data_IF_006379734562
#
_entry.id   IF_006379734562
#
_cell.length_a   1.000
_cell.length_b   1.000
_cell.length_c   1.000
_cell.angle_alpha   90.00
_cell.angle_beta   90.00
_cell.angle_gamma   90.00
#
_symmetry.space_group_name_H-M   'P 1'
#
loop_
_entity.id
_entity.type
_entity.pdbx_description
1 polymer ?
#
# COMPACT_ATOMS: atom_id res chain seq x y z
N UNK A 1 2.54 14.74 -11.80
CA UNK A 1 2.30 14.27 -13.67
C UNK A 1 3.69 14.04 -14.09
N UNK A 2 4.82 15.34 -13.78
CA UNK A 2 5.71 15.26 -14.41
C UNK A 2 6.81 14.34 -14.81
N UNK A 3 6.58 13.94 -13.03
CA UNK A 3 7.72 12.99 -12.66
C UNK A 3 7.47 11.30 -12.76
N UNK A 4 6.47 10.95 -13.38
CA UNK A 4 5.73 9.42 -13.47
C UNK A 4 6.01 9.60 -15.11
N UNK A 5 5.91 10.35 -15.42
CA UNK A 5 5.81 10.17 -17.06
C UNK A 5 7.75 10.44 -17.42
N UNK A 6 8.55 10.71 -17.00
CA UNK A 6 9.41 10.27 -16.63
C UNK A 6 10.15 9.52 -16.47
N UNK A 7 10.02 9.00 -15.29
CA UNK A 7 9.95 7.32 -14.52
C UNK A 7 9.67 6.03 -15.48
N UNK A 8 8.23 6.50 -16.33
CA UNK A 8 8.38 5.75 -17.47
C UNK A 8 9.12 5.72 -18.58
N UNK A 9 9.84 6.60 -19.17
CA UNK A 9 10.62 7.09 -20.06
C UNK A 9 12.21 6.25 -19.71
N UNK A 10 12.40 6.18 -18.63
CA UNK A 10 13.71 6.01 -17.32
C UNK A 10 13.60 4.40 -18.07
N UNK A 11 12.68 3.75 -17.67
CA UNK A 11 12.22 2.37 -17.55
C UNK A 11 12.36 1.83 -18.91
N UNK A 12 11.81 2.39 -20.28
CA UNK A 12 12.09 1.97 -21.33
C UNK A 12 12.94 2.13 -21.83
N UNK A 13 13.61 3.44 -21.83
CA UNK A 13 15.13 3.01 -21.91
C UNK A 13 16.19 2.36 -21.66
N UNK A 14 15.99 1.88 -20.05
CA UNK A 14 16.33 0.49 -19.40
C UNK A 14 16.42 -0.39 -20.03
N UNK A 15 14.87 -1.01 -20.03
CA UNK A 15 14.49 -2.08 -20.88
C UNK A 15 15.43 -2.54 -22.24
N UNK A 16 14.79 -1.31 -23.03
CA UNK A 16 15.70 -0.78 -24.85
C UNK A 16 17.05 -1.49 -24.61
N UNK A 17 18.05 -0.75 -23.63
CA UNK A 17 19.39 -0.95 -23.53
C UNK A 17 20.07 -2.01 -22.94
N UNK A 18 19.29 -3.02 -22.08
CA UNK A 18 19.73 -3.84 -20.99
C UNK A 18 18.21 -5.14 -21.31
N UNK A 19 18.12 -5.61 -22.62
CA UNK A 19 17.14 -6.60 -22.35
C UNK A 19 17.34 -7.89 -21.55
N UNK A 20 16.33 -8.73 -21.62
CA UNK A 20 16.55 -9.91 -20.71
C UNK A 20 17.62 -11.17 -21.40
N UNK A 21 17.33 -11.03 -22.19
CA UNK A 21 19.10 -12.22 -23.03
C UNK A 21 20.61 -10.74 -22.89
N UNK A 22 20.87 -9.83 -22.47
CA UNK A 22 22.39 -9.42 -22.53
C UNK A 22 23.34 -10.11 -21.61
N UNK A 23 24.27 -9.80 -22.27
CA UNK A 23 25.51 -10.53 -21.55
C UNK A 23 26.21 -10.08 -20.66
N UNK A 24 25.25 -9.46 -19.86
CA UNK A 24 26.37 -8.44 -18.91
C UNK A 24 25.12 -8.40 -17.51
N UNK A 25 24.11 -7.12 -18.12
CA UNK A 25 23.11 -6.65 -17.19
C UNK A 25 21.81 -6.91 -17.87
N UNK A 26 20.84 -7.51 -17.27
CA UNK A 26 19.62 -7.86 -17.60
C UNK A 26 18.76 -7.10 -16.65
N UNK A 27 17.83 -6.58 -17.39
CA UNK A 27 15.93 -6.21 -17.07
C UNK A 27 15.39 -7.38 -16.75
N UNK A 28 15.23 -7.97 -15.66
CA UNK A 28 14.07 -9.20 -15.45
C UNK A 28 12.84 -9.11 -15.73
N UNK A 29 12.56 -8.01 -14.93
CA UNK A 29 11.22 -7.19 -14.74
C UNK A 29 11.40 -5.39 -14.55
N UNK A 30 10.61 -4.83 -14.71
CA UNK A 30 10.49 -3.45 -15.07
C UNK A 30 9.27 -2.57 -14.71
N UNK A 31 8.90 -2.15 -13.53
CA UNK A 31 7.19 -1.45 -13.10
C UNK A 31 7.53 -0.15 -12.70
N UNK A 32 6.71 0.81 -12.37
CA UNK A 32 6.62 1.61 -11.43
C UNK A 32 7.01 1.94 -10.23
N UNK A 33 7.15 0.83 -9.81
CA UNK A 33 7.27 1.00 -8.15
C UNK A 33 8.13 -0.61 -8.37
N UNK A 34 8.85 -0.90 -9.00
CA UNK A 34 9.56 -1.59 -8.96
C UNK A 34 10.81 -1.89 -10.14
N UNK A 35 11.73 -2.40 -9.62
CA UNK A 35 13.18 -2.66 -10.67
C UNK A 35 13.74 -3.91 -10.63
N UNK A 36 13.79 -5.08 -11.42
CA UNK A 36 14.72 -6.34 -10.99
C UNK A 36 15.44 -6.83 -12.21
N UNK A 37 16.77 -6.75 -11.78
CA UNK A 37 17.55 -6.86 -12.95
C UNK A 37 18.75 -7.51 -12.36
N UNK A 38 19.68 -8.38 -13.12
CA UNK A 38 20.49 -9.52 -12.73
C UNK A 38 22.04 -9.16 -13.51
N UNK A 39 22.66 -9.17 -12.50
CA UNK A 39 24.54 -9.43 -13.30
C UNK A 39 24.59 -9.94 -13.56
N UNK A 40 25.61 -10.94 -14.35
CA UNK A 40 26.42 -11.70 -14.70
C UNK A 40 27.60 -11.61 -14.56
N UNK A 41 28.44 -12.15 -13.36
CA UNK A 41 29.47 -12.08 -13.16
C UNK A 41 30.57 -12.43 -13.94
N UNK A 42 32.22 -12.64 -13.72
CA UNK A 42 33.10 -13.46 -14.49
C UNK A 42 32.67 -14.59 -14.36
N UNK A 43 32.37 -15.76 -13.31
CA UNK A 43 32.57 -17.03 -13.70
C UNK A 43 30.66 -17.37 -14.15
N UNK A 44 30.13 -16.49 -14.71
CA UNK A 44 28.76 -16.88 -15.13
C UNK A 44 27.76 -16.86 -13.98
N UNK A 45 28.12 -17.05 -12.90
CA UNK A 45 27.65 -16.45 -11.87
C UNK A 45 26.37 -14.95 -12.08
N UNK A 46 25.06 -15.41 -11.80
CA UNK A 46 24.16 -14.57 -11.71
C UNK A 46 23.43 -13.86 -10.37
N UNK A 47 23.30 -12.94 -10.20
CA UNK A 47 23.29 -12.03 -9.26
C UNK A 47 22.06 -10.85 -9.42
N UNK A 48 20.88 -11.79 -8.98
CA UNK A 48 19.72 -11.00 -8.50
C UNK A 48 19.85 -9.41 -7.83
N UNK A 49 19.21 -8.34 -8.29
CA UNK A 49 19.57 -6.92 -7.55
C UNK A 49 17.83 -6.62 -7.78
N UNK A 50 17.28 -6.45 -7.09
CA UNK A 50 15.86 -5.46 -6.68
C UNK A 50 15.75 -4.31 -6.23
N UNK A 51 15.31 -3.35 -6.83
CA UNK A 51 15.09 -1.97 -6.57
C UNK A 51 13.77 -1.71 -6.56
N UNK A 52 13.14 -0.88 -5.16
CA UNK A 52 11.72 -0.41 -4.98
C UNK A 52 11.94 1.10 -5.28
N UNK A 53 11.09 1.55 -6.36
CA UNK A 53 10.59 3.05 -6.30
C UNK A 53 9.40 3.05 -5.48
N UNK A 54 9.67 4.48 -4.67
CA UNK A 54 8.93 5.14 -3.49
C UNK A 54 8.31 6.11 -4.60
N UNK A 55 7.15 6.36 -4.18
CA UNK A 55 6.39 7.71 -3.71
C UNK A 55 7.08 8.94 -4.46
N UNK A 56 7.85 9.06 -3.65
CA UNK A 56 8.92 10.11 -3.64
C UNK A 56 10.28 10.22 -4.43
N UNK A 57 9.74 9.46 -5.70
CA UNK A 57 10.99 9.78 -6.49
C UNK A 57 10.50 10.80 -7.52
N UNK A 58 11.36 11.36 -7.82
CA UNK A 58 12.88 11.45 -7.73
C UNK A 58 13.65 12.07 -6.50
N UNK A 59 12.85 12.57 -5.95
CA UNK A 59 13.41 13.62 -4.59
C UNK A 59 14.17 12.44 -3.85
N UNK A 60 13.57 11.42 -3.35
CA UNK A 60 14.54 10.08 -2.58
C UNK A 60 15.13 9.19 -3.48
N UNK A 61 16.25 8.57 -3.74
CA UNK A 61 16.78 7.30 -4.63
C UNK A 61 16.07 6.26 -4.10
N UNK A 62 15.41 5.29 -5.22
CA UNK A 62 15.13 4.03 -4.81
C UNK A 62 15.81 3.22 -3.78
N UNK A 63 15.13 2.26 -3.28
CA UNK A 63 15.78 1.71 -2.14
C UNK A 63 16.30 0.40 -3.23
N UNK A 64 17.64 0.11 -3.09
CA UNK A 64 18.39 -1.41 -3.62
C UNK A 64 18.64 -2.35 -2.69
N UNK A 65 18.12 -3.77 -2.81
CA UNK A 65 18.92 -4.80 -2.20
C UNK A 65 18.84 -6.01 -3.28
N UNK A 66 20.36 -6.89 -2.99
CA UNK A 66 20.44 -7.96 -3.17
C UNK A 66 20.16 -9.03 -2.63
N UNK A 67 19.88 -10.27 -3.54
CA UNK A 67 19.66 -11.09 -2.76
C UNK A 67 20.92 -12.22 -2.44
N UNK A 68 22.46 -11.67 -2.95
CA UNK A 68 23.53 -12.12 -2.89
C UNK A 68 24.09 -11.81 -1.80
N UNK A 69 24.88 -12.67 -0.73
CA UNK A 69 25.62 -12.48 0.60
C UNK A 69 27.13 -12.26 0.00
N UNK A 70 27.21 -11.65 -1.08
CA UNK A 70 28.26 -11.54 -1.73
C UNK A 70 28.98 -10.14 -1.70
N UNK A 71 29.77 -9.63 -0.70
CA UNK A 71 30.35 -8.38 -0.44
C UNK A 71 30.67 -7.36 -1.59
N UNK A 72 30.97 -8.37 -2.73
CA UNK A 72 30.89 -7.34 -3.95
C UNK A 72 29.71 -6.50 -4.65
N UNK A 73 28.64 -7.47 -4.51
CA UNK A 73 27.39 -7.08 -4.72
C UNK A 73 26.44 -5.64 -4.12
N UNK A 74 26.93 -6.05 -2.37
CA UNK A 74 26.22 -5.62 -0.90
C UNK A 74 26.75 -4.32 -1.12
N UNK A 75 28.08 -4.13 -1.73
CA UNK A 75 29.22 -2.70 -1.52
C UNK A 75 28.29 -1.90 -2.72
N UNK A 76 28.16 -2.68 -4.02
CA UNK A 76 27.79 -1.95 -4.97
C UNK A 76 25.96 -1.15 -4.87
N UNK A 77 25.49 -1.93 -4.41
CA UNK A 77 24.40 -1.86 -3.60
C UNK A 77 24.02 -0.84 -2.67
N UNK A 78 25.12 -0.82 -1.88
CA UNK A 78 24.99 0.56 -0.63
C UNK A 78 25.48 1.66 -0.83
N UNK A 79 25.87 2.14 -2.24
CA UNK A 79 26.80 3.18 -3.01
C UNK A 79 25.11 4.15 -3.05
N UNK A 80 24.32 3.13 -3.70
CA UNK A 80 23.33 3.47 -4.48
C UNK A 80 21.82 4.76 -3.46
N UNK A 81 22.18 4.21 -2.03
CA UNK A 81 20.99 4.47 -0.66
C UNK A 81 21.93 6.13 -0.29
N UNK A 82 22.86 6.79 -0.65
CA UNK A 82 23.32 7.60 -0.90
C UNK A 82 23.55 8.33 -1.73
N UNK A 83 23.22 8.13 -3.22
CA UNK A 83 22.96 9.01 -4.06
C UNK A 83 21.71 10.56 -3.82
N UNK A 84 21.78 11.54 -4.53
CA UNK A 84 21.10 13.02 -4.27
C UNK A 84 21.43 13.44 -5.86
N UNK A 85 20.23 14.34 -6.00
CA UNK A 85 19.79 14.91 -7.33
C UNK A 85 19.43 14.01 -8.64
N UNK A 86 20.26 14.40 -9.35
CA UNK A 86 20.38 13.73 -11.03
C UNK A 86 20.40 12.10 -10.73
N UNK A 87 21.26 11.73 -9.48
CA UNK A 87 21.72 10.42 -9.32
C UNK A 87 20.45 9.53 -8.99
N UNK A 88 19.52 10.26 -8.59
CA UNK A 88 18.28 9.56 -7.40
C UNK A 88 17.48 9.24 -8.78
N UNK A 89 17.88 9.12 -10.16
CA UNK A 89 17.02 9.02 -11.04
C UNK A 89 17.39 7.36 -11.56
N UNK A 90 16.11 6.46 -11.61
CA UNK A 90 16.90 4.79 -11.89
C UNK A 90 17.37 4.50 -13.21
N UNK A 91 17.51 5.67 -13.85
CA UNK A 91 18.33 5.72 -15.44
C UNK A 91 19.84 5.85 -14.98
N UNK A 92 20.43 6.72 -14.05
CA UNK A 92 21.53 6.96 -13.68
C UNK A 92 21.95 6.10 -12.36
N UNK A 93 21.09 5.78 -11.79
CA UNK A 93 21.45 4.17 -10.39
C UNK A 93 21.74 2.88 -11.22
N UNK A 94 21.23 2.58 -12.12
CA UNK A 94 21.84 1.36 -12.99
C UNK A 94 23.35 1.73 -13.60
N UNK A 95 23.10 2.86 -14.27
CA UNK A 95 24.63 3.17 -14.57
C UNK A 95 25.71 3.26 -13.77
N UNK A 96 25.19 3.95 -12.33
CA UNK A 96 26.26 3.85 -11.00
C UNK A 96 26.73 1.75 -10.78
N UNK A 97 24.94 1.38 -10.59
CA UNK A 97 25.89 0.12 -10.07
C UNK A 97 25.79 -0.85 -11.17
N UNK A 98 26.27 -0.26 -12.31
CA UNK A 98 26.32 -1.40 -13.15
C UNK A 98 28.14 -1.04 -13.31
N UNK A 99 28.36 0.01 -13.11
CA UNK A 99 30.18 0.36 -12.86
C UNK A 99 30.81 -0.09 -11.54
N UNK A 100 30.17 0.10 -10.66
CA UNK A 100 30.34 -0.78 -9.50
C UNK A 100 30.92 -1.76 -9.49
N UNK A 101 29.33 -2.73 -10.13
CA UNK A 101 29.41 -4.10 -10.38
C UNK A 101 30.76 -4.69 -11.07
N UNK A 102 31.01 -4.30 -12.59
CA UNK A 102 32.01 -4.19 -13.35
C UNK A 102 33.44 -4.44 -13.05
N UNK A 103 33.75 -2.83 -11.99
CA UNK A 103 35.02 -2.54 -11.66
C UNK A 103 35.31 -3.58 -10.18
N UNK A 104 34.17 -4.12 -9.44
CA UNK A 104 34.42 -4.89 -8.09
C UNK A 104 34.63 -6.49 -8.68
N UNK A 105 33.85 -6.43 -9.59
CA UNK A 105 34.15 -8.35 -10.80
C UNK A 105 35.37 -8.12 -11.38
N UNK A 106 36.00 -7.48 -11.75
CA UNK A 106 36.95 -6.74 -12.99
C UNK A 106 36.65 -7.49 -14.22
N UNK A 107 35.55 -7.15 -14.79
CA UNK A 107 35.26 -6.95 -16.06
C UNK A 107 34.89 -5.38 -16.60
N UNK A 108 35.60 -5.31 -17.93
CA UNK A 108 35.11 -3.99 -18.83
C UNK A 108 33.75 -3.71 -18.95
N UNK A 109 33.03 -2.65 -18.66
CA UNK A 109 31.47 -2.23 -18.78
C UNK A 109 31.41 -2.36 -20.10
N UNK A 110 30.31 -2.84 -20.17
CA UNK A 110 29.44 -2.61 -21.30
C UNK A 110 29.63 -1.24 -21.87
N UNK A 111 29.50 -1.40 -23.51
CA UNK A 111 29.08 0.13 -24.37
C UNK A 111 27.94 0.79 -24.11
N UNK A 112 27.18 -0.18 -23.97
CA UNK A 112 25.92 0.32 -23.42
C UNK A 112 25.57 1.14 -22.55
N UNK A 113 26.57 1.06 -21.53
CA UNK A 113 26.26 2.07 -20.41
C UNK A 113 26.22 3.57 -21.12
N UNK A 114 26.97 4.01 -22.12
CA UNK A 114 27.20 5.24 -22.76
C UNK A 114 25.91 5.80 -23.23
N UNK A 115 24.53 4.96 -23.23
CA UNK A 115 23.44 5.06 -24.01
C UNK A 115 22.56 5.21 -22.95
N UNK A 116 23.13 5.47 -21.70
CA UNK A 116 22.20 5.85 -20.20
C UNK A 116 22.08 7.62 -20.55
N UNK A 117 21.61 8.14 -21.27
CA UNK A 117 21.27 9.85 -21.02
C UNK A 117 19.91 9.83 -20.76
N UNK A 118 20.11 10.78 -19.99
CA UNK A 118 18.84 12.07 -19.49
C UNK A 118 18.12 12.38 -20.93
N UNK A 119 17.00 12.03 -21.00
CA UNK A 119 16.75 12.94 -21.81
C UNK A 119 16.05 14.69 -21.28
N UNK A 120 16.98 15.48 -22.53
CA UNK A 120 17.08 16.98 -21.79
C UNK A 120 15.55 17.45 -21.36
N UNK A 121 15.21 17.83 -20.15
CA UNK A 121 14.24 18.24 -19.78
C UNK A 121 14.20 20.15 -20.30
N UNK A 122 13.19 19.97 -21.55
CA UNK A 122 12.94 20.93 -22.13
C UNK A 122 12.29 22.61 -21.48
N UNK A 123 13.15 23.03 -20.77
CA UNK A 123 12.65 24.09 -19.66
C UNK A 123 12.37 25.78 -21.01
N UNK A 124 11.41 26.03 -21.19
CA UNK A 124 10.83 27.19 -21.69
C UNK A 124 12.09 28.14 -22.24
N UNK A 125 11.72 28.47 -23.77
CA UNK A 125 12.50 29.82 -24.27
C UNK A 125 11.42 30.08 -25.51
N UNK A 126 10.96 31.05 -25.60
CA UNK A 126 10.29 32.10 -26.68
C UNK A 126 11.03 32.74 -26.85
N UNK A 127 11.46 33.98 -27.77
CA UNK A 127 11.52 33.09 -29.11
C UNK A 127 13.00 33.44 -29.73
N UNK A 128 13.96 32.61 -30.47
CA UNK A 128 14.82 34.19 -31.40
C UNK A 128 14.75 32.95 -32.60
N UNK A 129 14.51 33.21 -33.63
CA UNK A 129 14.93 32.84 -35.50
C UNK A 129 16.00 32.12 -35.47
N UNK A 130 16.20 31.76 -36.98
CA UNK A 130 16.34 31.10 -38.41
C UNK A 130 16.76 29.67 -37.80
N UNK A 131 16.09 28.99 -39.18
CA UNK A 131 16.45 28.29 -40.54
C UNK A 131 17.41 27.38 -40.55
N UNK A 132 17.44 26.46 -41.53
CA UNK A 132 16.88 26.23 -42.32
C UNK A 132 16.36 24.66 -42.50
N UNK A 133 15.26 24.17 -43.48
CA UNK A 133 15.01 23.10 -44.44
C UNK A 133 15.85 21.30 -44.18
N UNK A 134 15.04 20.38 -43.73
CA UNK A 134 14.82 19.47 -45.16
C UNK A 134 14.07 19.01 -44.81
N UNK A 135 12.93 18.58 -46.07
CA UNK A 135 11.53 18.18 -46.24
C UNK A 135 12.34 16.27 -46.64
N UNK A 136 11.07 15.40 -45.93
CA UNK A 136 10.83 14.48 -46.82
C UNK A 136 9.04 14.11 -46.46
N UNK A 137 8.53 14.27 -46.99
CA UNK A 137 7.22 13.95 -47.33
C UNK A 137 7.10 11.81 -47.62
N UNK A 138 6.77 11.21 -47.29
CA UNK A 138 6.40 10.25 -48.03
C UNK A 138 4.85 9.23 -47.04
N UNK A 139 4.27 10.12 -47.96
CA UNK A 139 2.39 8.93 -47.60
C UNK A 139 2.46 7.73 -47.40
N UNK A 140 1.48 7.32 -46.84
CA UNK A 140 1.25 5.76 -46.82
C UNK A 140 -0.38 5.73 -46.11
N UNK A 141 -1.52 6.02 -46.60
CA UNK A 141 -2.78 5.68 -46.40
C UNK A 141 -2.67 4.04 -46.27
N UNK A 142 -3.62 3.43 -45.05
CA UNK A 142 -4.41 2.31 -45.13
C UNK A 142 -5.59 2.42 -44.12
N UNK A 143 -6.86 2.83 -44.32
CA UNK A 143 -7.69 2.77 -44.23
C UNK A 143 -7.96 1.08 -43.51
N UNK A 144 -7.90 0.59 -42.65
CA UNK A 144 -8.94 -0.54 -42.72
C UNK A 144 -9.80 -0.40 -41.10
N UNK A 145 -10.96 0.03 -41.83
CA UNK A 145 -12.16 -0.22 -41.07
C UNK A 145 -12.38 -1.60 -40.56
N UNK A 146 -12.36 -2.44 -39.76
CA UNK A 146 -13.53 -3.50 -39.39
C UNK A 146 -13.09 -4.07 -38.01
N UNK A 147 -14.67 -3.93 -37.38
CA UNK A 147 -14.92 -5.09 -36.19
C UNK A 147 -14.78 -4.50 -34.63
N UNK A 148 -16.13 -3.95 -34.36
CA UNK A 148 -16.25 -3.80 -32.79
C UNK A 148 -16.81 -5.04 -32.90
N UNK A 149 -16.50 -6.17 -32.65
CA UNK A 149 -16.38 -7.88 -31.92
C UNK A 149 -16.80 -7.45 -30.08
N UNK A 150 -17.87 -7.16 -29.78
CA UNK A 150 -19.01 -6.93 -28.46
C UNK A 150 -18.85 -8.89 -28.02
N UNK A 151 -17.47 -8.69 -27.28
CA UNK A 151 -17.64 -10.23 -26.67
C UNK A 151 -18.71 -9.97 -25.16
N UNK A 152 -19.69 -9.71 -25.28
CA UNK A 152 -20.72 -10.30 -24.31
C UNK A 152 -20.51 -11.90 -24.00
N UNK A 153 -20.06 -12.28 -23.02
CA UNK A 153 -19.85 -13.46 -22.08
C UNK A 153 -20.79 -13.15 -21.31
N UNK A 154 -22.48 -13.26 -21.52
CA UNK A 154 -23.51 -13.64 -20.76
C UNK A 154 -23.08 -15.19 -20.32
N UNK A 155 -22.57 -15.17 -19.08
CA UNK A 155 -22.89 -16.69 -18.61
C UNK A 155 -24.33 -16.17 -17.37
N UNK A 156 -25.17 -16.23 -17.72
CA UNK A 156 -26.24 -16.55 -17.04
C UNK A 156 -25.79 -17.98 -16.72
N UNK A 157 -25.86 -18.47 -15.55
CA UNK A 157 -26.11 -19.44 -14.41
C UNK A 157 -26.06 -19.09 -13.16
N UNK A 158 -26.64 -18.69 -12.62
CA UNK A 158 -26.74 -18.39 -11.09
C UNK A 158 -27.46 -17.45 -9.82
N UNK A 159 -28.49 -16.52 -11.15
CA UNK A 159 -28.84 -15.42 -11.07
C UNK A 159 -30.04 -15.49 -9.90
N UNK A 160 -30.74 -16.70 -9.91
CA UNK A 160 -32.12 -17.19 -9.09
C UNK A 160 -31.97 -16.98 -8.07
N UNK A 161 -30.94 -16.71 -7.22
CA UNK A 161 -31.28 -17.20 -5.99
C UNK A 161 -30.47 -15.43 -5.00
N UNK A 162 -30.14 -14.62 -5.88
CA UNK A 162 -29.53 -13.46 -5.68
C UNK A 162 -30.72 -11.98 -5.56
N UNK A 163 -31.55 -12.57 -6.41
CA UNK A 163 -32.85 -11.20 -6.65
C UNK A 163 -33.53 -11.09 -5.05
N UNK A 164 -33.63 -11.91 -4.24
CA UNK A 164 -34.61 -12.04 -2.99
C UNK A 164 -33.89 -11.47 -2.03
N UNK A 165 -32.52 -11.26 -1.93
CA UNK A 165 -31.48 -9.92 -0.76
C UNK A 165 -31.09 -8.45 -1.43
N UNK A 166 -31.49 -8.12 -2.33
CA UNK A 166 -30.98 -6.77 -2.89
C UNK A 166 -31.64 -5.95 -1.76
N UNK A 167 -33.12 -5.85 -0.95
CA UNK A 167 -33.97 -4.73 -0.82
C UNK A 167 -33.56 -4.04 0.84
N UNK A 168 -32.57 -4.31 0.84
CA UNK A 168 -32.21 -3.49 2.11
C UNK A 168 -30.70 -3.39 2.42
N UNK A 169 -30.34 -2.67 1.68
CA UNK A 169 -29.23 -1.62 1.33
C UNK A 169 -29.01 -0.26 1.24
N UNK A 170 -28.96 0.92 1.99
CA UNK A 170 -28.73 2.29 1.68
C UNK A 170 -28.14 2.39 0.59
N UNK A 171 -29.47 3.86 -0.25
CA UNK A 171 -28.93 4.28 -2.08
C UNK A 171 -27.42 4.66 -1.37
N UNK A 172 -27.26 5.02 -0.67
CA UNK A 172 -25.61 5.95 -0.46
C UNK A 172 -24.71 5.02 -0.15
N UNK A 173 -24.68 3.82 -0.05
CA UNK A 173 -23.74 2.23 0.17
C UNK A 173 -23.48 1.77 -1.13
N UNK A 174 -24.60 1.43 -2.44
CA UNK A 174 -24.63 1.19 -3.07
C UNK A 174 -24.26 2.42 -3.71
N UNK A 175 -24.28 3.11 -3.99
CA UNK A 175 -23.71 4.16 -5.14
C UNK A 175 -22.21 4.16 -4.49
N UNK A 176 -21.53 3.91 -3.03
CA UNK A 176 -20.16 3.73 -2.83
C UNK A 176 -19.81 2.68 -3.17
N UNK A 177 -20.35 1.68 -3.47
CA UNK A 177 -19.71 0.11 -3.86
C UNK A 177 -19.47 0.34 -5.36
N UNK A 178 -20.60 0.86 -5.83
CA UNK A 178 -20.13 1.19 -7.42
C UNK A 178 -19.34 2.04 -7.95
N UNK A 179 -19.24 3.33 -7.15
CA UNK A 179 -17.64 4.31 -7.34
C UNK A 179 -16.65 3.29 -7.22
N UNK A 180 -16.35 2.58 -6.34
CA UNK A 180 -15.26 1.90 -5.86
C UNK A 180 -15.11 0.39 -7.04
N UNK A 181 -16.40 0.04 -7.40
CA UNK A 181 -15.98 -0.72 -9.09
C UNK A 181 -15.69 0.03 -9.76
N UNK A 182 -16.03 1.18 -10.42
CA UNK A 182 -15.76 1.79 -11.65
C UNK A 182 -14.42 2.38 -11.29
N UNK A 183 -13.93 2.97 -9.92
CA UNK A 183 -12.30 3.02 -9.84
C UNK A 183 -11.61 2.07 -9.49
N UNK A 184 -11.63 0.78 -9.51
CA UNK A 184 -11.36 -0.26 -9.56
C UNK A 184 -11.10 -0.62 -11.10
N UNK A 185 -11.95 -0.67 -11.88
CA UNK A 185 -12.06 -1.00 -13.29
C UNK A 185 -11.47 -0.03 -13.94
N UNK A 186 -11.36 1.23 -13.45
CA UNK A 186 -10.37 2.75 -13.98
C UNK A 186 -8.96 2.30 -13.84
N UNK A 187 -8.66 1.78 -12.92
CA UNK A 187 -7.27 1.54 -12.28
C UNK A 187 -6.56 0.11 -12.82
N UNK A 188 -7.09 -0.84 -13.32
CA UNK A 188 -6.98 -1.80 -14.00
C UNK A 188 -6.89 -1.07 -15.29
N UNK A 189 -7.57 -0.16 -16.14
CA UNK A 189 -6.89 -0.06 -17.42
C UNK A 189 -6.01 1.14 -17.56
N UNK A 190 -5.72 1.86 -16.80
CA UNK A 190 -4.37 2.70 -16.00
C UNK A 190 -3.20 2.17 -15.82
N UNK A 191 -3.49 0.94 -15.03
CA UNK A 191 -2.37 -0.23 -14.65
C UNK A 191 -1.83 0.89 -13.93
N UNK A 192 -2.50 1.21 -12.95
CA UNK A 192 -2.18 1.87 -11.25
C UNK A 192 -3.15 0.93 -9.96
N UNK A 193 -3.36 -0.04 -10.65
CA UNK A 193 -4.04 -1.02 -9.86
C UNK A 193 -3.06 -0.52 -8.18
N UNK A 194 -3.97 -0.97 -7.26
CA UNK A 194 -3.60 -1.16 -5.64
C UNK A 194 -3.84 -2.13 -5.15
N UNK A 195 -2.94 -2.92 -4.88
CA UNK A 195 -3.16 -4.26 -4.47
C UNK A 195 -3.04 -5.25 -4.94
N UNK A 196 -3.66 -6.36 -4.43
CA UNK A 196 -3.94 -7.62 -5.23
C UNK A 196 -5.70 -7.90 -5.75
N UNK A 197 -5.71 -8.41 -6.94
CA UNK A 197 -7.26 -9.14 -7.43
C UNK A 197 -8.06 -9.57 -6.20
N UNK A 198 -7.44 -10.57 -5.25
CA UNK A 198 -7.67 -11.12 -4.46
C UNK A 198 -8.30 -10.63 -3.52
N UNK A 199 -7.12 -9.98 -2.89
CA UNK A 199 -7.64 -9.04 -1.71
C UNK A 199 -8.55 -7.74 -2.07
N UNK A 200 -8.96 -7.13 -3.36
CA UNK A 200 -9.31 -6.32 -3.40
C UNK A 200 -10.79 -6.40 -3.65
N UNK A 201 -11.06 -8.01 -4.25
CA UNK A 201 -12.37 -8.92 -4.44
C UNK A 201 -12.83 -9.09 -2.61
N UNK A 202 -12.06 -9.30 -1.83
CA UNK A 202 -12.47 -10.09 -0.35
C UNK A 202 -12.72 -8.83 0.04
N UNK A 203 -12.19 -8.04 0.00
CA UNK A 203 -12.04 -6.41 0.79
C UNK A 203 -13.89 -5.81 -0.10
N UNK A 204 -13.90 -5.80 -1.18
CA UNK A 204 -15.23 -5.31 -1.60
C UNK A 204 -16.21 -6.48 -0.89
N UNK A 205 -16.11 -8.02 -0.71
CA UNK A 205 -16.80 -8.32 -0.37
C UNK A 205 -17.49 -7.99 1.27
N UNK A 206 -16.30 -7.93 1.47
CA UNK A 206 -16.31 -7.51 3.38
C UNK A 206 -17.11 -5.92 3.83
N UNK A 207 -17.09 -4.92 3.03
CA UNK A 207 -17.53 -3.97 2.95
C UNK A 207 -19.17 -3.59 2.51
N UNK A 208 -19.46 -4.72 1.07
CA UNK A 208 -20.68 -4.98 1.50
C UNK A 208 -21.20 -5.95 2.26
N UNK A 209 -20.66 -6.86 2.93
CA UNK A 209 -21.23 -7.69 4.22
C UNK A 209 -21.90 -6.78 4.89
N UNK A 210 -20.51 -5.72 5.51
CA UNK A 210 -21.03 -4.82 6.35
C UNK A 210 -21.90 -4.08 6.41
N UNK A 211 -22.12 -3.22 5.18
CA UNK A 211 -22.96 -2.40 4.91
C UNK A 211 -24.58 -3.14 5.26
N UNK A 212 -24.87 -4.96 5.16
CA UNK A 212 -25.99 -5.60 5.14
C UNK A 212 -26.29 -5.85 6.70
N UNK A 213 -25.69 -5.43 7.50
CA UNK A 213 -25.24 -5.96 8.97
C UNK A 213 -26.08 -5.39 9.59
N UNK A 214 -26.50 -6.09 10.67
CA UNK A 214 -27.54 -5.29 11.83
C UNK A 214 -26.95 -4.20 12.66
N UNK A 215 -25.51 -4.93 13.05
CA UNK A 215 -24.38 -3.59 14.00
C UNK A 215 -24.29 -2.99 13.39
N UNK A 216 -24.18 -2.81 11.90
CA UNK A 216 -23.74 -1.46 10.84
C UNK A 216 -25.23 -0.45 10.98
N UNK A 217 -26.17 -1.54 10.74
CA UNK A 217 -27.76 -0.68 10.64
C UNK A 217 -27.97 -0.06 11.62
N UNK A 218 -27.54 -0.55 12.56
CA UNK A 218 -27.69 -0.69 14.28
C UNK A 218 -27.30 1.26 14.25
N UNK A 219 -26.08 1.30 13.90
CA UNK A 219 -25.38 2.56 13.90
C UNK A 219 -24.13 2.53 15.45
N UNK A 220 -23.69 1.14 15.51
CA UNK A 220 -23.12 0.55 16.04
C UNK A 220 -21.18 1.56 16.24
N UNK A 221 -20.78 1.19 15.02
CA UNK A 221 -19.69 1.72 13.88
C UNK A 221 -20.30 2.45 12.59
N UNK A 222 -19.41 3.39 12.37
CA UNK A 222 -19.29 3.70 11.02
C UNK A 222 -18.37 3.90 10.05
N UNK A 223 -18.16 3.40 8.76
CA UNK A 223 -17.16 3.33 8.09
C UNK A 223 -17.01 4.13 7.01
N UNK A 224 -15.78 5.30 6.81
CA UNK A 224 -15.04 5.76 5.71
C UNK A 224 -13.87 5.43 4.83
N UNK A 225 -13.93 5.43 3.96
CA UNK A 225 -12.71 4.99 3.21
C UNK A 225 -11.77 6.68 3.07
N UNK A 226 -10.16 5.94 3.53
CA UNK A 226 -9.46 7.20 2.97
C UNK A 226 -8.96 7.41 1.59
N UNK A 227 -9.54 8.85 0.98
CA UNK A 227 -9.23 8.95 -0.19
C UNK A 227 -9.77 8.16 -1.42
N UNK A 228 -11.23 6.86 -0.95
CA UNK A 228 -11.74 6.43 -1.71
C UNK A 228 -10.70 4.71 -1.52
N UNK A 229 -9.78 4.78 -0.76
CA UNK A 229 -9.33 3.69 -1.07
C UNK A 229 -9.95 2.31 -0.15
N UNK A 230 -9.60 1.20 -1.33
CA UNK A 230 -10.49 -0.58 -0.50
C UNK A 230 -9.15 -0.39 0.47
N UNK A 231 -8.25 -0.27 0.71
CA UNK A 231 -7.04 -0.85 1.79
C UNK A 231 -6.68 0.37 2.76
N UNK A 232 -7.66 0.95 3.18
CA UNK A 232 -7.40 2.14 4.35
C UNK A 232 -8.88 3.06 4.66
N UNK A 233 -9.21 1.75 5.66
CA UNK A 233 -10.18 2.48 6.53
C UNK A 233 -10.33 3.36 8.02
N UNK A 234 -11.39 4.26 7.90
CA UNK A 234 -11.59 5.20 9.18
C UNK A 234 -12.47 4.34 9.46
N UNK A 235 -12.44 3.69 11.08
CA UNK A 235 -13.78 3.28 11.43
C UNK A 235 -14.51 4.11 12.70
N UNK A 236 -15.25 4.61 12.81
CA UNK A 236 -15.53 5.18 14.21
C UNK A 236 -16.57 4.41 14.65
N UNK A 237 -16.47 3.91 16.16
CA UNK A 237 -17.14 2.96 17.43
C UNK A 237 -17.66 3.99 18.06
N UNK A 238 -19.41 4.02 17.97
CA UNK A 238 -20.19 4.95 17.98
C UNK A 238 -20.90 4.37 19.89
N UNK A 239 -20.85 2.97 19.72
CA UNK A 239 -21.43 2.19 20.59
C UNK A 239 -20.47 1.54 21.59
N UNK A 240 -20.54 1.36 22.79
CA UNK A 240 -19.65 0.30 23.06
C UNK A 240 -20.72 -0.17 24.50
N UNK A 241 -20.36 -1.20 25.21
CA UNK A 241 -21.31 -1.69 26.25
C UNK A 241 -21.42 -0.63 26.70
N UNK A 242 -22.91 -0.60 27.50
CA UNK A 242 -23.77 0.93 28.00
C UNK A 242 -23.43 0.77 29.22
N UNK A 243 -22.86 -0.42 30.01
CA UNK A 243 -22.51 -0.64 31.81
C UNK A 243 -21.43 -0.32 31.75
N UNK A 244 -20.60 0.36 30.61
CA UNK A 244 -18.92 0.26 31.02
C UNK A 244 -18.75 1.66 30.96
N UNK A 245 -17.59 1.71 32.23
CA UNK A 245 -17.21 2.85 32.22
C UNK A 245 -16.76 3.60 30.90
N UNK A 246 -16.17 3.15 29.58
CA UNK A 246 -16.04 3.63 28.34
C UNK A 246 -17.36 4.55 28.01
N UNK A 247 -18.40 3.69 28.59
CA UNK A 247 -19.53 4.04 27.43
C UNK A 247 -19.73 5.83 28.43
N UNK A 248 -19.48 5.83 29.57
CA UNK A 248 -19.67 6.89 30.05
C UNK A 248 -18.63 8.16 29.84
N UNK A 249 -17.44 7.79 29.56
CA UNK A 249 -16.34 8.27 28.70
C UNK A 249 -16.69 9.04 27.76
N UNK A 250 -17.40 7.83 26.48
CA UNK A 250 -17.62 8.64 25.43
C UNK A 250 -18.45 10.07 25.52
N UNK A 251 -19.99 9.76 26.13
CA UNK A 251 -20.43 10.84 26.87
C UNK A 251 -20.19 11.96 26.82
N UNK A 252 -18.79 12.01 27.86
CA UNK A 252 -17.93 13.00 28.19
C UNK A 252 -17.24 13.69 27.00
N UNK A 253 -16.98 12.88 26.16
CA UNK A 253 -16.13 13.49 25.34
C UNK A 253 -16.74 14.39 24.07
N UNK A 254 -18.20 13.77 24.11
CA UNK A 254 -19.47 14.53 23.03
C UNK A 254 -19.58 15.63 23.67
N UNK A 255 -19.33 16.14 25.13
CA UNK A 255 -20.01 17.47 26.05
C UNK A 255 -18.29 17.89 25.53
N UNK A 256 -17.33 17.64 25.57
CA UNK A 256 -16.23 18.56 25.76
C UNK A 256 -15.49 18.45 24.60
N UNK A 257 -15.65 17.76 23.63
CA UNK A 257 -14.83 18.14 22.16
C UNK A 257 -15.90 17.98 21.35
N UNK A 258 -16.81 17.88 21.20
CA UNK A 258 -17.76 17.71 20.07
C UNK A 258 -17.63 16.34 19.41
N UNK A 259 -17.00 15.13 19.90
CA UNK A 259 -16.66 14.14 19.25
C UNK A 259 -17.58 12.98 20.49
N UNK A 260 -17.85 11.67 20.15
CA UNK A 260 -18.68 11.14 20.44
C UNK A 260 -18.65 8.97 19.98
N UNK A 261 -17.20 9.09 19.46
CA UNK A 261 -16.63 8.15 18.96
C UNK A 261 -15.23 7.98 19.05
N UNK A 262 -14.67 6.48 19.06
CA UNK A 262 -13.37 5.65 19.09
C UNK A 262 -13.19 5.83 17.50
N UNK A 263 -12.60 6.87 17.01
CA UNK A 263 -12.03 6.38 15.92
C UNK A 263 -10.93 5.74 15.96
N UNK A 264 -10.66 4.45 14.65
CA UNK A 264 -10.01 3.34 14.73
C UNK A 264 -9.54 3.36 13.28
N UNK A 265 -8.43 3.43 12.76
CA UNK A 265 -7.58 3.16 11.39
C UNK A 265 -7.32 1.74 11.26
N UNK A 266 -7.87 1.53 9.86
CA UNK A 266 -7.30 -0.52 9.52
C UNK A 266 -6.91 -0.38 8.62
N UNK A 267 -5.71 -0.64 8.06
CA UNK A 267 -5.14 -0.54 6.97
C UNK A 267 -4.70 -2.08 6.47
N UNK A 268 -4.92 -2.30 5.03
CA UNK A 268 -5.05 -4.20 4.38
C UNK A 268 -3.81 -3.71 3.53
N UNK A 269 -2.52 -5.04 3.22
CA UNK A 269 -1.92 -5.19 2.39
C UNK A 269 -2.64 -5.97 1.60
N UNK A 270 -1.98 -5.94 0.33
CA UNK A 270 -2.09 -6.77 -0.71
C UNK A 270 -2.28 -8.30 -0.59
N UNK A 271 -1.76 -8.80 0.54
CA UNK A 271 -1.76 -9.86 1.22
C UNK A 271 -2.87 -10.79 2.01
N UNK A 272 -3.86 -9.82 1.46
CA UNK A 272 -5.09 -10.17 2.85
C UNK A 272 -5.80 -10.91 1.80
N UNK A 273 -6.62 -11.49 2.52
CA UNK A 273 -6.83 -11.89 3.75
C UNK A 273 -6.01 -12.65 4.54
N UNK A 274 -4.51 -13.55 3.86
CA UNK A 274 -4.05 -14.54 4.50
C UNK A 274 -3.18 -13.28 5.61
N UNK A 275 -3.25 -12.27 5.55
CA UNK A 275 -1.83 -11.51 6.72
C UNK A 275 -3.26 -10.73 7.53
N UNK A 276 -3.24 -10.55 8.30
CA UNK A 276 -3.84 -9.64 9.50
C UNK A 276 -3.98 -8.26 8.62
N UNK A 277 -5.14 -7.83 8.68
CA UNK A 277 -5.03 -5.86 8.93
C UNK A 277 -4.15 -5.23 10.16
N UNK A 278 -3.46 -3.65 9.65
CA UNK A 278 -2.70 -3.06 11.02
C UNK A 278 -4.00 -2.82 11.39
N UNK A 279 -4.65 -2.53 12.60
CA UNK A 279 -5.36 -1.75 13.33
C UNK A 279 -4.67 -0.96 14.35
N UNK A 280 -4.95 0.55 14.97
CA UNK A 280 -5.06 1.24 15.91
C UNK A 280 -5.90 2.42 16.14
N UNK A 281 -6.06 2.68 16.92
CA UNK A 281 -6.61 3.85 17.85
C UNK A 281 -5.69 5.25 17.36
N UNK A 282 -6.65 5.97 16.77
CA UNK A 282 -6.67 7.49 16.16
C UNK A 282 -6.72 8.46 17.62
N UNK A 283 -8.02 8.35 17.56
CA UNK A 283 -8.53 9.40 18.65
C UNK A 283 -9.75 8.29 19.36
N UNK A 284 -10.21 8.76 20.84
CA UNK A 284 -9.09 10.05 21.81
C UNK A 284 -8.06 8.93 21.83
N UNK A 285 -7.10 9.64 23.36
CA UNK A 285 -6.31 8.46 23.58
C UNK A 285 -6.86 7.95 25.04
N UNK A 286 -6.66 6.39 25.18
CA UNK A 286 -7.40 5.56 25.76
C UNK A 286 -6.27 5.12 26.66
N UNK A 287 -6.44 4.96 27.84
CA UNK A 287 -5.26 4.05 29.19
C UNK A 287 -6.11 2.70 29.13
N UNK A 288 -5.49 1.77 29.47
CA UNK A 288 -6.16 0.36 28.94
C UNK A 288 -6.92 -0.22 28.33
N UNK A 289 -7.57 -0.89 27.86
CA UNK A 289 -8.01 -1.62 26.59
C UNK A 289 -7.02 -2.35 25.79
N UNK A 290 -6.21 -2.54 26.25
CA UNK A 290 -5.01 -3.19 25.62
C UNK A 290 -4.39 -2.24 24.53
N UNK A 291 -4.58 -1.20 24.63
CA UNK A 291 -4.26 0.30 23.50
C UNK A 291 -3.03 0.44 24.20
N UNK A 292 -1.92 -0.09 23.27
CA UNK A 292 -0.15 0.20 23.74
C UNK A 292 0.23 1.99 23.42
N UNK A 293 1.18 2.39 23.70
CA UNK A 293 1.94 3.74 23.42
C UNK A 293 1.65 4.04 21.78
N UNK A 294 0.85 5.07 21.42
CA UNK A 294 1.03 5.46 19.89
C UNK A 294 -0.42 5.00 19.27
N UNK A 295 -1.06 4.25 19.76
CA UNK A 295 -2.47 3.80 19.49
C UNK A 295 -2.64 2.32 19.09
N UNK A 296 -1.56 1.65 19.10
CA UNK A 296 -1.26 -0.19 18.58
C UNK A 296 -2.21 -1.08 19.75
N UNK A 297 -2.76 -1.42 19.15
CA UNK A 297 -4.04 -2.55 19.88
C UNK A 297 -3.13 -3.90 20.35
N UNK A 298 -3.19 -4.09 20.79
CA UNK A 298 -2.32 -5.92 22.26
C UNK A 298 -3.59 -6.51 21.45
N UNK A 299 -3.88 -7.31 20.65
CA UNK A 299 -5.02 -8.47 20.54
C UNK A 299 -4.20 -9.47 19.81
N UNK A 300 -4.02 -10.96 20.09
CA UNK A 300 -3.53 -11.69 19.35
C UNK A 300 -4.37 -12.43 17.97
N UNK A 301 -5.45 -12.10 17.55
CA UNK A 301 -6.10 -12.43 16.30
C UNK A 301 -5.66 -11.02 15.12
N UNK A 302 -4.92 -9.93 15.79
CA UNK A 302 -4.40 -9.04 14.89
C UNK A 302 -2.94 -9.62 14.40
N UNK A 303 -2.22 -10.63 14.89
CA UNK A 303 -1.01 -11.30 15.00
C UNK A 303 -1.00 -12.31 13.77
N UNK A 304 0.13 -12.36 13.14
CA UNK A 304 0.13 -13.64 12.49
C UNK A 304 0.27 -15.25 12.53
N UNK A 305 -0.27 -15.20 14.33
CA UNK A 305 -0.36 -16.28 15.36
C UNK A 305 -1.77 -16.77 15.29
N UNK A 306 -2.24 -15.65 15.44
CA UNK A 306 -3.40 -15.71 16.04
C UNK A 306 -4.66 -15.28 14.94
N UNK A 307 -4.44 -14.99 14.24
CA UNK A 307 -5.28 -14.25 12.97
C UNK A 307 -5.59 -15.61 11.79
N UNK A 308 -7.08 -15.71 10.97
CA UNK A 308 -7.10 -16.52 10.69
C UNK A 308 -7.98 -15.57 9.52
N UNK A 309 -7.69 -16.09 8.16
CA UNK A 309 -8.22 -15.83 6.71
C UNK A 309 -9.95 -15.58 7.25
N UNK A 310 -10.22 -16.23 7.92
CA UNK A 310 -11.71 -16.75 7.67
C UNK A 310 -12.54 -15.75 8.48
N UNK A 311 -11.66 -14.76 9.60
CA UNK A 311 -12.58 -13.63 10.57
C UNK A 311 -13.01 -12.59 9.55
N UNK A 312 -14.35 -12.24 9.73
CA UNK A 312 -14.74 -10.94 8.84
C UNK A 312 -14.43 -9.97 9.55
N UNK A 313 -14.62 -8.41 8.80
CA UNK A 313 -13.39 -6.99 9.43
C UNK A 313 -14.90 -7.14 10.39
N UNK A 314 -16.41 -7.47 10.11
CA UNK A 314 -17.04 -6.62 10.99
C UNK A 314 -16.50 -7.42 12.42
N UNK A 315 -16.53 -8.55 12.78
CA UNK A 315 -16.16 -9.72 13.44
C UNK A 315 -14.85 -9.06 14.27
N UNK A 316 -13.94 -8.69 13.46
CA UNK A 316 -12.65 -8.18 14.27
C UNK A 316 -12.79 -6.50 14.76
N UNK A 317 -13.72 -5.93 14.14
CA UNK A 317 -14.65 -4.16 14.42
C UNK A 317 -15.09 -4.88 16.26
N UNK A 318 -16.33 -5.43 16.45
CA UNK A 318 -16.57 -5.80 17.38
C UNK A 318 -15.63 -6.69 18.44
N UNK A 319 -15.10 -7.47 18.20
CA UNK A 319 -14.06 -7.85 19.03
C UNK A 319 -13.05 -6.83 19.78
N UNK A 320 -12.71 -5.22 18.72
CA UNK A 320 -12.09 -4.63 19.03
C UNK A 320 -13.08 -3.99 20.56
N UNK A 321 -13.65 -3.68 20.07
CA UNK A 321 -14.78 -2.86 20.98
C UNK A 321 -15.07 -3.91 22.50
N UNK A 322 -15.43 -5.03 22.14
CA UNK A 322 -15.46 -5.86 22.98
C UNK A 322 -14.16 -5.86 24.43
N UNK A 323 -13.18 -6.36 23.52
CA UNK A 323 -10.97 -5.76 23.97
C UNK A 323 -10.88 -4.70 24.63
N UNK A 324 -12.24 -3.63 24.16
CA UNK A 324 -11.70 -2.20 24.77
C UNK A 324 -12.37 -2.16 26.57
N UNK A 325 -13.87 -2.41 26.25
CA UNK A 325 -14.77 -2.58 27.25
C UNK A 325 -13.90 -3.98 28.10
N UNK A 326 -13.12 -4.51 27.92
CA UNK A 326 -13.05 -5.87 28.74
C UNK A 326 -11.68 -5.87 29.72
N UNK A 327 -10.74 -5.18 28.79
CA UNK A 327 -9.46 -4.25 29.42
C UNK A 327 -9.43 -3.15 29.54
N UNK A 328 -10.73 -2.75 30.43
CA UNK A 328 -11.15 -1.40 30.93
C UNK A 328 -10.70 -0.16 30.56
N UNK A 329 -10.51 0.12 29.37
CA UNK A 329 -10.00 1.35 28.45
C UNK A 329 -10.97 2.40 29.15
N UNK A 330 -10.36 3.92 29.44
CA UNK A 330 -10.69 4.68 29.94
C UNK A 330 -10.15 5.77 29.19
N UNK A 331 -11.00 6.62 28.80
CA UNK A 331 -10.60 8.16 27.80
C UNK A 331 -9.62 8.88 28.58
N UNK A 332 -8.52 9.09 27.94
CA UNK A 332 -7.68 10.53 28.79
C UNK A 332 -7.99 11.83 28.45
N UNK A 333 -9.01 12.46 29.49
CA UNK A 333 -8.96 13.57 29.46
C UNK A 333 -7.45 14.62 29.63
N UNK A 334 -7.33 15.12 28.79
CA UNK A 334 -6.26 16.77 28.73
C UNK A 334 -4.52 15.81 28.42
N UNK A 335 -4.38 15.21 27.79
CA UNK A 335 -3.11 14.16 27.56
C UNK A 335 -2.90 15.82 26.34
N UNK A 336 -3.40 16.40 25.77
CA UNK A 336 -2.56 17.20 24.66
C UNK A 336 -2.05 18.68 25.07
N UNK A 337 -2.06 18.52 26.16
CA UNK A 337 -1.43 20.34 27.24
C UNK A 337 -0.64 20.08 27.84
N UNK A 338 0.54 18.96 27.65
CA UNK A 338 1.54 18.59 28.79
C UNK A 338 2.48 17.82 28.85
N UNK A 339 2.42 17.07 27.51
CA UNK A 339 3.33 16.34 27.34
C UNK A 339 3.59 15.84 25.55
N UNK A 340 4.71 16.09 24.79
CA UNK A 340 4.71 15.39 23.60
C UNK A 340 4.81 13.86 23.76
N UNK A 341 4.43 13.28 24.83
CA UNK A 341 4.27 11.88 24.65
C UNK A 341 2.97 11.54 24.25
N UNK A 342 1.41 12.76 23.85
CA UNK A 342 0.16 12.17 23.88
C UNK A 342 -0.01 12.04 22.97
N UNK A 343 0.21 11.57 21.55
CA UNK A 343 0.46 11.62 20.13
C UNK A 343 0.39 10.43 19.84
N UNK A 344 -0.62 9.72 19.78
CA UNK A 344 -1.25 8.33 18.51
C UNK A 344 -0.90 8.73 17.62
N UNK A 345 -0.03 7.85 16.63
CA UNK A 345 0.94 8.68 15.01
C UNK A 345 0.86 7.05 14.73
N UNK A 346 1.05 6.96 13.31
CA UNK A 346 1.36 5.56 12.07
C UNK A 346 2.66 4.79 12.51
N UNK A 347 3.50 6.28 12.90
CA UNK A 347 5.01 5.63 13.48
C UNK A 347 5.06 4.58 14.73
N UNK A 348 4.46 5.84 15.25
CA UNK A 348 4.54 4.94 17.36
C UNK A 348 3.91 3.76 17.34
N UNK A 349 2.12 3.33 16.60
CA UNK A 349 1.80 2.36 16.74
C UNK A 349 2.41 1.10 16.15
N UNK A 350 3.01 1.58 14.67
CA UNK A 350 3.82 0.08 14.07
C UNK A 350 5.05 -0.07 14.86
N UNK A 351 5.94 0.60 15.79
CA UNK A 351 7.02 0.84 16.71
C UNK A 351 6.48 -0.53 17.64
N UNK A 352 5.48 0.03 18.34
CA UNK A 352 4.85 -0.51 19.34
C UNK A 352 4.31 -2.05 18.82
N UNK A 353 3.84 -2.33 17.96
CA UNK A 353 2.90 -3.52 17.29
C UNK A 353 4.64 -4.48 17.36
N UNK A 354 5.04 -4.36 16.23
CA UNK A 354 6.79 -5.00 15.96
C UNK A 354 6.91 -5.14 17.48
N UNK A 355 7.48 -4.36 18.53
CA UNK A 355 7.84 -4.95 19.60
C UNK A 355 6.84 -6.23 20.57
N UNK A 356 5.68 -5.84 20.27
CA UNK A 356 4.77 -6.05 20.85
C UNK A 356 4.78 -7.99 20.42
N UNK A 357 4.73 -8.16 18.58
CA UNK A 357 4.63 -9.44 18.14
C UNK A 357 5.84 -10.16 18.71
N UNK A 358 7.59 -9.42 18.89
CA UNK A 358 8.84 -9.71 19.65
C UNK A 358 8.53 -10.71 20.61
N UNK A 359 7.93 -9.65 21.87
CA UNK A 359 7.44 -10.17 22.66
C UNK A 359 6.99 -11.59 23.42
N UNK A 360 5.44 -11.28 22.53
CA UNK A 360 4.55 -13.06 22.59
C UNK A 360 5.07 -14.12 21.76
N UNK A 361 5.80 -13.43 20.43
CA UNK A 361 6.86 -14.60 19.88
C UNK A 361 7.37 -15.62 20.66
N UNK A 362 8.22 -15.08 22.06
CA UNK A 362 9.06 -15.45 22.58
C UNK A 362 8.40 -15.90 24.00
N UNK A 363 7.00 -15.43 24.60
CA UNK A 363 7.04 -15.55 26.13
C UNK A 363 5.04 -16.48 25.47
N UNK A 364 4.87 -16.66 24.32
CA UNK A 364 3.68 -16.93 23.98
C UNK A 364 2.48 -15.69 24.28
N UNK A 365 0.73 -16.13 24.05
CA UNK A 365 -0.14 -15.49 24.44
C UNK A 365 -0.43 -16.03 25.67
N UNK A 366 -1.01 -15.38 26.93
CA UNK A 366 -1.67 -15.53 27.93
C UNK A 366 -3.56 -15.19 27.14
N UNK A 367 -4.09 -16.47 27.71
CA UNK A 367 -5.37 -16.68 28.03
C UNK A 367 -5.51 -16.22 29.34
N UNK A 368 -6.51 -15.01 29.45
CA UNK A 368 -7.21 -14.88 30.76
C UNK A 368 -8.39 -15.80 31.14
N UNK A 369 -8.44 -16.36 32.88
CA UNK A 369 -9.63 -16.96 32.79
C UNK A 369 -10.91 -16.86 32.51
N UNK A 370 -11.72 -17.95 32.31
CA UNK A 370 -13.62 -17.86 31.61
C UNK A 370 -13.99 -16.59 32.58
N UNK A 371 -13.59 -16.28 34.27
CA UNK A 371 -14.36 -16.20 35.27
C UNK A 371 -14.39 -14.48 35.11
N UNK A 372 -13.26 -13.78 34.70
CA UNK A 372 -13.15 -12.40 34.16
C UNK A 372 -13.97 -11.87 33.01
N UNK A 373 -14.70 -12.81 33.13
CA UNK A 373 -15.87 -12.12 31.85
C UNK A 373 -17.28 -12.25 32.01
#
# INVERSE_FOLDING_TARGET
>A
MACLITLKQEIKTLESVFPKNHERFQIVSASVDELNCRFVGKNGKKYEIHANITETYPSTPPVWFAESEETSVTNAVQILSNTSGRDNHVLNQVGILLRELCRLHCIPEPPDIALLTMPAVAGCRLPDRLEEDRDMEEDDDDDEEEGEEDLHLEMDEGEAVAKSKVDEMDTEHLATLERLRQNQRQDYLKGSVSGSVQATDRLMKELRDIYRSDSFKKGMYSIDLVNDSLYEWNIRLMSVDPDSPLHNDLVLLKEKEGKDSILLNMTFKETYPFEPPFVRVVHPIISGGYVLVGGAICMELLTKQGWSSAYTVEAVIMQIAATLVKGKARIQFGAAKVCNQGQYSLARAQQSFKSLVQIHEKNGWFTPPKEDG
#
